data_IF_934529403291
#
_entry.id   IF_934529403291
#
_cell.length_a   1.000
_cell.length_b   1.000
_cell.length_c   1.000
_cell.angle_alpha   90.00
_cell.angle_beta   90.00
_cell.angle_gamma   90.00
#
_symmetry.space_group_name_H-M   'P 1'
#
loop_
_entity.id
_entity.type
_entity.pdbx_description
1 polymer ?
#
# COMPACT_ATOMS: atom_id res chain seq x y z
N UNK A 1 -24.93 14.94 54.65
CA UNK A 1 -24.21 14.78 53.57
C UNK A 1 -24.44 15.37 52.05
N UNK A 2 -23.88 16.82 51.94
CA UNK A 2 -24.60 17.52 50.79
C UNK A 2 -23.16 16.85 49.47
N UNK A 3 -23.97 16.16 48.72
CA UNK A 3 -23.90 15.67 47.53
C UNK A 3 -23.32 16.96 46.50
N UNK A 4 -21.76 17.27 46.17
CA UNK A 4 -22.20 18.49 45.21
C UNK A 4 -21.98 17.65 43.47
N UNK A 5 -23.03 18.20 43.03
CA UNK A 5 -23.66 17.51 41.63
C UNK A 5 -22.70 18.21 40.96
N UNK A 6 -22.62 17.65 40.04
CA UNK A 6 -21.84 18.50 38.78
C UNK A 6 -22.82 19.76 37.63
N UNK A 7 -21.82 20.54 37.59
CA UNK A 7 -23.20 21.73 36.60
C UNK A 7 -23.00 21.54 35.40
N UNK A 8 -24.32 21.70 34.49
CA UNK A 8 -23.68 22.00 33.02
C UNK A 8 -23.05 22.45 32.42
N UNK A 9 -22.60 23.59 33.18
CA UNK A 9 -21.26 24.57 32.87
C UNK A 9 -20.09 24.08 32.75
N UNK A 10 -19.77 23.36 33.58
CA UNK A 10 -18.63 22.30 33.42
C UNK A 10 -18.70 21.31 32.42
N UNK A 11 -19.60 20.82 31.98
CA UNK A 11 -19.59 19.96 30.96
C UNK A 11 -19.57 20.32 29.86
N UNK A 12 -20.48 21.55 29.37
CA UNK A 12 -20.02 22.40 28.47
C UNK A 12 -18.83 23.13 28.05
N UNK A 13 -18.56 23.62 29.44
CA UNK A 13 -16.81 23.95 28.79
C UNK A 13 -15.96 22.80 28.51
N UNK A 14 -15.66 21.35 28.93
CA UNK A 14 -15.20 20.39 28.60
C UNK A 14 -15.38 19.81 27.39
N UNK A 15 -16.68 19.65 27.13
CA UNK A 15 -16.90 19.61 25.40
C UNK A 15 -16.36 20.07 24.49
N UNK A 16 -16.76 21.46 25.18
CA UNK A 16 -16.16 22.88 24.03
C UNK A 16 -14.35 22.37 23.52
N UNK A 17 -13.49 22.66 24.87
CA UNK A 17 -12.55 22.09 24.65
C UNK A 17 -11.99 20.63 24.10
N UNK A 18 -12.47 19.92 24.06
CA UNK A 18 -12.26 18.82 23.43
C UNK A 18 -12.89 18.79 22.17
N UNK A 19 -14.16 19.53 21.88
CA UNK A 19 -14.31 19.92 20.24
C UNK A 19 -13.18 20.12 19.35
N UNK A 20 -12.41 21.44 20.30
CA UNK A 20 -11.60 21.95 19.23
C UNK A 20 -10.19 20.91 19.56
N UNK A 21 -9.37 20.13 20.37
CA UNK A 21 -8.47 19.39 20.40
C UNK A 21 -8.73 18.11 19.87
N UNK A 22 -9.68 17.83 19.33
CA UNK A 22 -10.28 16.51 18.30
C UNK A 22 -9.96 17.62 16.63
N UNK A 23 -10.80 18.90 16.52
CA UNK A 23 -10.40 19.59 14.94
C UNK A 23 -9.10 19.55 14.89
N UNK A 24 -8.17 19.93 15.52
CA UNK A 24 -6.69 19.92 15.07
C UNK A 24 -5.81 18.85 15.11
N UNK A 25 -6.37 17.49 15.81
CA UNK A 25 -5.65 16.12 15.71
C UNK A 25 -6.03 15.52 14.60
N UNK A 26 -6.94 15.36 14.48
CA UNK A 26 -8.06 14.49 13.35
C UNK A 26 -7.38 14.26 12.16
N UNK A 27 -6.63 15.23 11.16
CA UNK A 27 -6.36 15.33 10.21
C UNK A 27 -4.77 15.35 10.06
N UNK A 28 -4.20 14.95 11.21
CA UNK A 28 -2.80 14.46 11.35
C UNK A 28 -2.58 12.76 11.27
N UNK A 29 -3.77 12.49 12.20
CA UNK A 29 -3.62 11.27 12.35
C UNK A 29 -4.14 10.39 10.86
N UNK A 30 -5.42 10.81 10.07
CA UNK A 30 -5.42 9.95 8.95
C UNK A 30 -4.29 10.27 7.65
N UNK A 31 -3.01 11.40 7.94
CA UNK A 31 -1.73 10.95 7.22
C UNK A 31 -1.00 10.90 7.28
N UNK A 32 -0.86 10.20 9.00
CA UNK A 32 0.62 9.16 9.62
C UNK A 32 0.06 7.69 9.20
N UNK A 33 -1.51 7.23 9.65
CA UNK A 33 -1.77 6.28 8.50
C UNK A 33 -1.66 5.52 7.80
N UNK A 34 -1.79 7.01 6.44
CA UNK A 34 -1.63 7.05 4.85
C UNK A 34 0.27 6.53 4.46
N UNK A 35 0.86 7.16 5.50
CA UNK A 35 2.43 6.85 5.45
C UNK A 35 2.74 5.47 5.95
N UNK A 36 1.89 5.25 6.85
CA UNK A 36 1.65 3.58 7.31
C UNK A 36 1.60 2.38 6.57
N UNK A 37 0.35 2.94 5.67
CA UNK A 37 -0.13 2.38 4.72
C UNK A 37 0.56 1.99 3.15
N UNK A 38 1.45 3.25 3.19
CA UNK A 38 2.43 3.51 2.06
C UNK A 38 3.98 2.75 2.62
N UNK A 39 3.98 2.37 3.67
CA UNK A 39 5.49 1.59 3.94
C UNK A 39 4.69 0.67 3.93
N UNK A 40 3.86 -0.36 4.06
CA UNK A 40 3.59 -1.51 3.88
C UNK A 40 3.43 -2.14 2.49
N UNK A 41 2.77 -1.13 1.47
CA UNK A 41 3.22 -1.02 0.16
C UNK A 41 4.63 -1.36 -0.41
N UNK A 42 5.18 -0.66 0.46
CA UNK A 42 6.88 -0.67 -0.08
C UNK A 42 7.58 -2.42 -0.10
N UNK A 43 7.02 -3.01 1.34
CA UNK A 43 7.43 -4.13 1.76
C UNK A 43 6.57 -4.78 1.09
N UNK A 44 5.14 -5.11 0.43
CA UNK A 44 4.98 -5.93 -0.43
C UNK A 44 5.58 -6.02 -1.57
N UNK A 45 6.02 -4.87 -2.15
CA UNK A 45 6.67 -4.51 -3.67
C UNK A 45 8.21 -5.41 -3.32
N UNK A 46 8.68 -5.32 -1.97
CA UNK A 46 9.89 -5.84 -1.78
C UNK A 46 10.00 -7.04 -2.25
N UNK A 47 9.00 -7.91 -1.36
CA UNK A 47 8.85 -9.19 -1.42
C UNK A 47 8.01 -9.77 -2.88
N UNK A 48 7.65 -8.78 -3.65
CA UNK A 48 7.43 -9.19 -5.23
C UNK A 48 8.63 -9.14 -5.62
N UNK A 49 9.53 -8.74 -5.66
CA UNK A 49 10.93 -7.93 -6.42
C UNK A 49 11.40 -9.19 -6.07
N UNK A 50 11.38 -9.89 -4.33
CA UNK A 50 12.52 -11.34 -4.07
C UNK A 50 11.65 -12.44 -5.42
N UNK A 51 10.63 -12.35 -5.35
CA UNK A 51 10.15 -13.75 -6.56
C UNK A 51 10.05 -13.41 -7.56
N UNK A 52 10.38 -12.02 -8.33
CA UNK A 52 10.73 -11.64 -9.86
C UNK A 52 11.97 -12.48 -9.74
N UNK A 53 12.72 -11.74 -8.97
CA UNK A 53 14.68 -12.21 -9.08
C UNK A 53 14.42 -13.71 -9.04
N UNK A 54 14.35 -14.39 -8.21
CA UNK A 54 14.25 -15.89 -8.22
C UNK A 54 13.48 -16.48 -9.08
N UNK A 55 12.18 -15.59 -10.31
CA UNK A 55 12.11 -16.01 -11.38
C UNK A 55 12.71 -16.09 -12.35
N UNK A 56 13.66 -15.18 -12.43
CA UNK A 56 14.86 -14.52 -13.11
C UNK A 56 16.07 -15.82 -12.90
N UNK A 57 15.96 -16.16 -11.83
CA UNK A 57 17.11 -17.16 -11.34
C UNK A 57 17.42 -18.49 -12.33
N UNK A 58 15.96 -19.10 -12.32
CA UNK A 58 15.68 -20.17 -12.85
C UNK A 58 15.43 -20.18 -14.03
N UNK A 59 14.61 -19.10 -14.62
CA UNK A 59 14.48 -19.10 -16.06
C UNK A 59 15.16 -18.13 -17.14
N UNK A 60 16.05 -17.67 -16.49
CA UNK A 60 17.00 -17.01 -17.07
C UNK A 60 16.73 -15.47 -17.70
N UNK A 61 15.59 -14.99 -17.69
CA UNK A 61 14.90 -14.14 -18.45
C UNK A 61 13.85 -13.49 -17.51
N UNK A 62 13.69 -12.23 -17.20
CA UNK A 62 12.20 -11.80 -16.66
C UNK A 62 11.16 -11.84 -17.64
N UNK A 63 10.09 -11.60 -15.95
CA UNK A 63 8.48 -11.85 -17.24
C UNK A 63 8.26 -10.32 -17.97
N UNK A 64 7.80 -11.02 -19.28
CA UNK A 64 7.60 -9.50 -20.44
C UNK A 64 6.11 -9.29 -20.13
N UNK A 65 5.98 -7.76 -20.50
CA UNK A 65 5.10 -7.23 -19.95
C UNK A 65 5.25 -5.73 -19.43
N UNK A 66 4.52 -4.57 -19.84
CA UNK A 66 4.23 -3.42 -19.91
C UNK A 66 3.00 -3.02 -19.10
N UNK A 67 3.25 -2.40 -17.66
CA UNK A 67 2.18 -1.70 -17.05
C UNK A 67 0.69 -2.75 -16.72
N UNK A 68 1.02 -4.09 -15.96
CA UNK A 68 0.93 -5.10 -15.69
C UNK A 68 0.15 -4.84 -14.56
N UNK A 69 -1.37 -5.14 -13.71
CA UNK A 69 -1.41 -4.98 -12.54
C UNK A 69 -0.76 -6.13 -12.03
N UNK A 70 -0.79 -5.56 -10.54
CA UNK A 70 0.32 -6.74 -9.54
C UNK A 70 -0.72 -8.15 -9.40
N UNK A 71 -1.90 -8.30 -9.62
CA UNK A 71 -2.46 -9.07 -9.70
C UNK A 71 -2.59 -10.33 -10.68
N UNK A 72 -2.59 -9.79 -12.00
CA UNK A 72 -2.60 -10.63 -12.93
C UNK A 72 -1.36 -10.81 -13.31
N UNK A 73 -0.23 -10.16 -12.79
CA UNK A 73 1.57 -10.28 -12.58
C UNK A 73 1.57 -11.45 -11.83
N UNK A 74 1.03 -11.56 -10.99
CA UNK A 74 1.41 -12.72 -9.47
C UNK A 74 0.91 -14.04 -10.53
N UNK A 75 -0.35 -13.95 -11.00
CA UNK A 75 -1.18 -14.98 -11.32
C UNK A 75 -0.48 -15.77 -12.22
N UNK A 76 -0.17 -14.86 -13.17
CA UNK A 76 0.56 -15.65 -14.61
C UNK A 76 1.97 -16.06 -14.63
N UNK A 77 2.73 -15.24 -13.93
CA UNK A 77 4.24 -15.66 -14.04
C UNK A 77 4.75 -16.03 -11.98
N UNK A 78 4.19 -15.69 -11.02
CA UNK A 78 5.30 -16.13 -10.03
C UNK A 78 4.37 -17.50 -9.41
N UNK A 79 3.03 -17.21 -9.49
CA UNK A 79 2.50 -18.27 -8.97
C UNK A 79 2.46 -19.79 -9.72
N UNK A 80 2.54 -19.97 -11.09
CA UNK A 80 2.85 -21.18 -11.71
C UNK A 80 4.02 -21.96 -11.40
N UNK A 81 5.17 -20.93 -11.43
CA UNK A 81 6.18 -21.46 -10.49
C UNK A 81 6.58 -21.68 -9.10
N UNK A 82 5.63 -20.84 -8.89
CA UNK A 82 5.19 -21.59 -6.90
C UNK A 82 6.44 -20.56 -6.25
N UNK A 83 6.80 -19.45 -6.80
CA UNK A 83 7.41 -17.77 -6.36
C UNK A 83 6.75 -17.60 -5.67
N UNK A 84 5.02 -17.07 -5.44
CA UNK A 84 4.26 -16.89 -4.56
C UNK A 84 3.19 -18.03 -4.31
N UNK A 85 2.55 -17.86 -3.41
CA UNK A 85 1.69 -19.01 -3.58
C UNK A 85 0.05 -18.11 -3.11
N UNK A 86 0.05 -16.86 -2.59
CA UNK A 86 -1.30 -16.07 -2.69
C UNK A 86 -1.10 -14.54 -3.27
N UNK A 87 -1.87 -13.81 -3.76
CA UNK A 87 -2.05 -12.28 -4.22
C UNK A 87 -1.99 -11.58 -2.50
N UNK A 88 -0.93 -10.92 -2.15
CA UNK A 88 -0.89 -10.36 -1.20
C UNK A 88 -1.94 -9.42 -0.76
N UNK A 89 -2.43 -8.77 0.18
CA UNK A 89 -3.04 -7.92 0.71
C UNK A 89 -2.58 -6.68 0.43
N UNK A 90 -3.99 -5.92 -0.36
CA UNK A 90 -3.26 -4.32 -0.54
C UNK A 90 -3.83 -3.70 0.86
N UNK A 91 -2.38 -2.74 1.45
CA UNK A 91 -2.70 -2.04 3.02
C UNK A 91 -3.72 -1.22 2.93
N UNK A 92 -4.43 -0.65 1.05
CA UNK A 92 -5.04 0.34 1.71
C UNK A 92 -6.55 0.02 1.80
N UNK A 93 -6.68 -0.87 1.37
CA UNK A 93 -8.41 -2.02 0.74
C UNK A 93 -8.68 -3.02 1.92
N UNK A 94 -7.52 -3.50 2.31
CA UNK A 94 -7.50 -4.52 3.38
C UNK A 94 -8.21 -6.10 2.95
N UNK A 95 -8.08 -5.77 1.51
CA UNK A 95 -8.29 -7.24 0.36
C UNK A 95 -7.16 -7.44 0.15
N UNK A 96 -7.18 -8.80 -1.32
CA UNK A 96 -6.12 -9.24 -2.15
C UNK A 96 -6.29 -8.08 -2.91
N UNK A 97 -4.88 -7.68 -3.80
CA UNK A 97 -4.74 -6.86 -4.64
C UNK A 97 -5.60 -7.11 -5.84
N UNK A 98 -6.62 -5.78 -6.21
CA UNK A 98 -7.54 -6.44 -7.72
C UNK A 98 -6.99 -5.20 -8.28
N UNK A 99 -7.47 -5.62 -10.12
CA UNK A 99 -6.54 -4.85 -10.94
C UNK A 99 -7.06 -3.65 -10.90
N UNK A 100 -8.46 -3.36 -10.52
CA UNK A 100 -8.90 -2.67 -10.17
C UNK A 100 -8.72 -1.31 -8.82
N UNK A 101 -7.89 -1.45 -8.56
CA UNK A 101 -7.27 -0.81 -7.10
C UNK A 101 -6.91 0.44 -7.66
N UNK A 102 -7.41 1.52 -7.43
CA UNK A 102 -7.09 2.45 -7.43
C UNK A 102 -5.89 3.16 -6.31
N UNK A 103 -5.88 2.69 -4.91
CA UNK A 103 -5.43 2.98 -3.68
C UNK A 103 -4.32 2.08 -4.01
N UNK A 104 -3.01 2.31 -3.45
CA UNK A 104 -2.15 1.49 -2.75
C UNK A 104 -1.83 0.45 -4.32
N UNK A 105 -1.98 0.77 -5.47
CA UNK A 105 -1.61 0.22 -6.74
C UNK A 105 -0.45 -0.04 -6.91
N UNK A 106 0.26 -1.47 -7.18
CA UNK A 106 1.23 -2.08 -7.72
C UNK A 106 1.26 -1.99 -9.16
N UNK A 107 2.36 -1.95 -10.44
CA UNK A 107 2.00 -2.24 -11.43
C UNK A 107 3.61 -2.79 -12.03
N UNK A 108 3.68 -4.13 -12.99
CA UNK A 108 4.60 -4.17 -13.31
C UNK A 108 4.56 -3.57 -14.74
N UNK A 109 6.15 -3.31 -14.68
CA UNK A 109 6.57 -3.31 -16.61
C UNK A 109 8.05 -3.09 -16.59
N UNK A 110 8.16 -4.32 -18.17
CA UNK A 110 9.81 -5.03 -18.48
C UNK A 110 9.76 -3.95 -19.67
N UNK A 111 11.00 -3.50 -19.62
CA UNK A 111 11.46 -3.24 -20.66
C UNK A 111 12.28 -3.48 -21.43
N UNK A 112 12.19 -4.07 -22.95
CA UNK A 112 13.03 -5.07 -23.65
C UNK A 112 14.23 -4.31 -24.36
N UNK A 113 13.94 -2.76 -24.55
CA UNK A 113 14.91 -2.31 -24.91
C UNK A 113 16.43 -2.01 -23.83
N UNK A 114 15.95 -2.39 -22.12
CA UNK A 114 17.31 -1.97 -21.89
C UNK A 114 17.32 -3.52 -20.94
N UNK A 115 16.48 -4.29 -20.99
CA UNK A 115 16.37 -5.55 -20.26
C UNK A 115 16.20 -5.12 -18.45
N UNK A 116 15.63 -4.30 -18.10
CA UNK A 116 14.87 -3.98 -16.71
C UNK A 116 13.48 -3.92 -16.53
N UNK A 117 13.33 -4.38 -15.52
CA UNK A 117 11.87 -4.23 -14.83
C UNK A 117 11.65 -2.95 -14.06
N UNK A 118 10.41 -3.23 -14.02
CA UNK A 118 10.02 -1.58 -12.73
C UNK A 118 9.01 -1.80 -12.08
N UNK A 119 9.00 -1.88 -10.92
CA UNK A 119 7.89 -2.40 -10.20
C UNK A 119 7.39 -0.93 -9.59
N UNK A 120 5.96 -0.10 -9.88
CA UNK A 120 5.53 0.88 -9.20
C UNK A 120 4.35 1.28 -8.26
N UNK A 121 4.68 1.50 -7.51
CA UNK A 121 3.96 1.63 -6.62
C UNK A 121 3.12 3.05 -6.30
N UNK A 122 1.81 2.92 -6.33
CA UNK A 122 1.22 4.31 -6.08
C UNK A 122 0.37 4.69 -4.64
N UNK A 123 0.39 5.74 -4.31
CA UNK A 123 -0.15 6.15 -3.31
C UNK A 123 -1.78 6.05 -3.21
N UNK A 124 -2.85 6.35 -2.03
CA UNK A 124 -4.03 6.38 -2.23
C UNK A 124 -4.89 6.68 -3.33
N UNK A 125 -4.09 7.82 -4.02
CA UNK A 125 -5.47 8.69 -5.31
C UNK A 125 -4.79 7.73 -6.42
N UNK A 126 -3.65 6.65 -6.82
CA UNK A 126 -3.54 5.77 -7.82
C UNK A 126 -2.44 7.07 -8.28
N UNK A 127 -2.11 8.20 -8.92
CA UNK A 127 -1.69 8.63 -9.75
C UNK A 127 -0.50 9.30 -8.94
N UNK A 128 0.25 9.45 -8.10
CA UNK A 128 1.49 9.63 -7.33
C UNK A 128 1.60 8.65 -6.95
N UNK A 129 3.16 8.20 -7.34
CA UNK A 129 4.34 6.91 -6.68
C UNK A 129 5.05 7.49 -5.22
N UNK A 130 4.70 6.27 -5.41
CA UNK A 130 5.41 5.97 -3.76
C UNK A 130 7.12 5.70 -3.74
N UNK A 131 7.16 4.56 -4.88
CA UNK A 131 8.19 4.06 -5.00
C UNK A 131 8.50 3.78 -6.48
N UNK A 132 9.62 3.37 -7.11
CA UNK A 132 9.89 2.56 -7.89
C UNK A 132 10.94 2.13 -7.79
N UNK A 133 10.64 0.34 -7.47
CA UNK A 133 11.84 -0.29 -7.96
C UNK A 133 11.97 -0.79 -9.18
N UNK A 134 13.39 -1.14 -9.36
CA UNK A 134 13.83 -1.94 -10.65
C UNK A 134 14.94 -3.01 -9.84
N UNK A 135 15.19 -3.88 -11.05
CA UNK A 135 16.88 -4.54 -11.01
C UNK A 135 18.08 -3.65 -10.32
N UNK A 136 18.73 -4.12 -9.57
CA UNK A 136 19.97 -3.88 -9.43
C UNK A 136 21.31 -3.77 -10.36
#
# INVERSE_FOLDING_TARGET
MHKKGFTLLEILVVIAVLALLIFFLVPNLLSVQDRGKEAAVKGVMRNVQLAVEAYNMENLIYPIGSDVPLKTFIENYLMPGGYMTEVPKNPFTGVAYTDGDSSGKVMYSYDDSTGKYSLKGYKRGGLLKIIELTNM
#
